data_IF_655438607851
#
_entry.id   IF_655438607851
#
_cell.length_a   1.000
_cell.length_b   1.000
_cell.length_c   1.000
_cell.angle_alpha   90.00
_cell.angle_beta   90.00
_cell.angle_gamma   90.00
#
_symmetry.space_group_name_H-M   'P 1'
#
loop_
_entity.id
_entity.type
_entity.pdbx_description
1 polymer ?
#
# COMPACT_ATOMS: atom_id res chain seq x y z
N UNK A 1 -40.02 -24.16 -19.04
CA UNK A 1 -38.65 -24.25 -18.34
C UNK A 1 -37.87 -22.84 -18.99
N UNK A 2 -38.39 -22.00 -18.10
CA UNK A 2 -37.18 -20.57 -18.69
C UNK A 2 -35.87 -20.96 -18.62
N UNK A 3 -35.16 -20.96 -19.50
CA UNK A 3 -33.62 -20.31 -19.34
C UNK A 3 -33.44 -19.54 -19.28
N UNK A 4 -32.82 -19.24 -17.74
CA UNK A 4 -32.45 -18.08 -17.43
C UNK A 4 -30.73 -17.97 -17.79
N UNK A 5 -30.78 -17.37 -19.14
CA UNK A 5 -29.65 -17.12 -19.44
C UNK A 5 -28.29 -16.34 -18.29
N UNK A 6 -27.37 -17.07 -18.79
CA UNK A 6 -25.97 -16.52 -17.73
C UNK A 6 -25.99 -15.04 -17.91
N UNK A 7 -25.88 -14.43 -16.72
CA UNK A 7 -25.56 -13.03 -16.69
C UNK A 7 -23.91 -12.50 -17.85
N UNK A 8 -24.55 -11.64 -18.53
CA UNK A 8 -23.45 -11.04 -19.47
C UNK A 8 -22.21 -11.19 -18.89
N UNK A 9 -20.79 -10.65 -19.21
CA UNK A 9 -19.82 -10.87 -18.67
C UNK A 9 -19.90 -9.71 -18.00
N UNK A 10 -19.28 -9.31 -16.84
CA UNK A 10 -19.56 -8.00 -16.03
C UNK A 10 -18.34 -7.09 -17.10
N UNK A 11 -17.79 -6.26 -17.95
CA UNK A 11 -16.99 -5.27 -18.34
C UNK A 11 -16.73 -4.00 -17.41
N UNK A 12 -17.50 -3.77 -16.63
CA UNK A 12 -17.05 -2.98 -15.61
C UNK A 12 -14.81 -2.95 -15.27
N UNK A 13 -15.25 -1.38 -14.92
CA UNK A 13 -13.69 -1.25 -14.69
C UNK A 13 -13.79 -0.63 -13.40
N UNK A 14 -13.27 -1.74 -12.04
CA UNK A 14 -13.33 -1.01 -10.72
C UNK A 14 -12.23 -0.44 -10.78
N UNK A 15 -12.32 0.69 -9.34
CA UNK A 15 -10.96 1.34 -9.26
C UNK A 15 -11.12 1.05 -7.53
N UNK A 16 -10.13 0.71 -7.34
CA UNK A 16 -9.70 0.58 -6.07
C UNK A 16 -8.07 1.67 -5.78
N UNK A 17 -8.33 1.93 -4.15
CA UNK A 17 -7.71 2.86 -3.89
C UNK A 17 -7.28 2.11 -2.34
N UNK A 18 -5.18 2.53 -2.65
CA UNK A 18 -4.39 2.03 -2.06
C UNK A 18 -3.36 2.69 -1.52
N UNK A 19 -2.62 2.52 -0.19
CA UNK A 19 -1.82 3.22 0.30
C UNK A 19 -0.35 2.73 0.90
N UNK A 20 0.93 3.09 0.50
CA UNK A 20 2.09 2.99 0.84
C UNK A 20 2.29 4.23 1.92
N UNK A 21 2.57 3.23 3.16
CA UNK A 21 2.69 4.21 4.73
C UNK A 21 4.54 4.00 5.03
N UNK A 22 5.20 4.32 4.68
CA UNK A 22 6.82 4.34 5.25
C UNK A 22 6.71 5.01 6.73
N UNK A 23 7.85 4.07 7.49
CA UNK A 23 8.21 4.84 8.88
C UNK A 23 9.79 4.35 9.04
N UNK A 24 10.72 4.54 9.43
CA UNK A 24 12.02 5.52 9.59
C UNK A 24 12.42 4.41 11.48
N UNK A 25 12.70 3.28 11.33
CA UNK A 25 12.73 2.72 12.73
C UNK A 25 14.20 2.49 12.96
N UNK A 26 14.53 3.27 13.76
CA UNK A 26 16.13 2.88 14.31
C UNK A 26 16.11 1.65 15.24
N UNK A 27 17.74 0.75 14.89
CA UNK A 27 17.58 -0.97 15.25
C UNK A 27 18.25 -0.56 16.77
N UNK A 28 17.97 -0.97 18.27
CA UNK A 28 18.69 -0.59 19.08
C UNK A 28 19.97 -1.38 19.47
N UNK A 29 20.14 -2.52 18.26
CA UNK A 29 21.37 -2.73 18.44
C UNK A 29 21.88 -2.50 16.92
N UNK A 30 21.85 -1.82 15.73
CA UNK A 30 22.01 -2.06 14.43
C UNK A 30 22.89 -0.39 14.09
N UNK A 31 23.45 -0.13 13.37
CA UNK A 31 24.06 0.61 13.09
C UNK A 31 23.42 1.91 12.19
N UNK A 32 22.07 1.36 11.92
CA UNK A 32 21.41 2.07 10.27
C UNK A 32 20.03 2.01 10.75
N UNK A 33 19.53 2.90 10.05
CA UNK A 33 18.19 2.74 10.53
C UNK A 33 17.37 2.04 9.26
N UNK A 34 16.05 1.55 9.61
CA UNK A 34 15.79 0.37 8.33
C UNK A 34 14.30 1.45 8.29
N UNK A 35 13.54 1.50 6.81
CA UNK A 35 12.73 1.64 6.39
C UNK A 35 11.50 0.31 6.39
N UNK A 36 10.22 0.35 6.75
CA UNK A 36 8.99 -0.10 7.11
C UNK A 36 8.03 0.35 6.70
N UNK A 37 7.46 -0.81 6.06
CA UNK A 37 5.45 -0.47 5.94
C UNK A 37 4.72 -1.57 6.40
N UNK A 38 4.04 -1.17 6.17
CA UNK A 38 2.68 -2.39 6.60
C UNK A 38 2.16 -2.72 5.58
N UNK A 39 1.55 -4.10 5.84
CA UNK A 39 0.99 -5.20 4.74
C UNK A 39 0.20 -5.74 5.69
N UNK A 40 -1.01 -6.16 5.01
CA UNK A 40 -2.20 -6.51 5.07
C UNK A 40 -2.17 -7.88 4.48
N UNK A 41 -2.37 -9.11 5.71
CA UNK A 41 -2.68 -10.54 5.21
C UNK A 41 -3.98 -10.74 4.24
N UNK A 42 -3.91 -10.87 3.10
CA UNK A 42 -5.40 -11.32 2.53
C UNK A 42 -6.44 -11.80 3.12
N UNK A 43 -7.48 -11.71 3.32
CA UNK A 43 -8.46 -12.76 3.83
C UNK A 43 -9.45 -13.88 3.12
N UNK A 44 -9.45 -13.12 1.17
CA UNK A 44 -10.03 -13.51 0.38
C UNK A 44 -9.68 -13.80 -1.01
N UNK A 45 -9.67 -14.62 -1.79
CA UNK A 45 -9.23 -15.13 -2.89
C UNK A 45 -9.65 -13.84 -4.23
N UNK A 46 -8.87 -13.02 -5.15
CA UNK A 46 -7.69 -14.27 -5.22
C UNK A 46 -6.10 -13.76 -4.79
N UNK A 47 -5.28 -14.11 -4.43
CA UNK A 47 -4.34 -14.19 -3.59
C UNK A 47 -4.28 -14.21 -1.89
N UNK A 48 -5.43 -15.22 -1.38
CA UNK A 48 -6.14 -15.72 -0.08
C UNK A 48 -4.51 -15.96 0.67
N UNK A 49 -4.54 -15.30 1.70
CA UNK A 49 -2.91 -15.51 2.84
C UNK A 49 -1.64 -15.18 2.45
N UNK A 50 -1.83 -14.22 0.94
CA UNK A 50 -0.91 -13.76 1.08
C UNK A 50 -0.78 -11.73 1.62
N UNK A 51 0.39 -11.55 1.41
CA UNK A 51 0.78 -10.29 2.03
C UNK A 51 0.46 -8.66 0.78
N UNK A 52 -0.42 -7.89 1.17
CA UNK A 52 -0.84 -6.87 0.54
C UNK A 52 -0.74 -5.35 0.99
N UNK A 53 -0.70 -4.73 0.06
CA UNK A 53 -0.91 -2.91 0.61
C UNK A 53 -2.27 -2.51 1.37
N UNK A 54 -2.24 -2.12 2.31
CA UNK A 54 -3.64 -1.64 2.80
C UNK A 54 -4.61 -1.05 1.52
N UNK A 55 -5.58 -1.32 1.18
CA UNK A 55 -6.42 -0.62 0.30
C UNK A 55 -7.86 -1.19 0.32
N UNK A 56 -9.02 -0.46 -0.38
CA UNK A 56 -10.25 -0.79 -0.69
C UNK A 56 -10.64 -0.52 -1.95
N UNK A 57 -12.40 -0.67 -2.23
CA UNK A 57 -13.02 -0.21 -3.41
C UNK A 57 -13.12 1.36 -3.15
N UNK A 58 -12.90 1.81 -4.51
CA UNK A 58 -13.55 3.27 -4.24
C UNK A 58 -14.82 3.57 -4.25
N UNK A 59 -15.97 4.07 -2.98
CA UNK A 59 -17.41 4.14 -3.01
C UNK A 59 -17.76 5.08 -3.75
N UNK A 60 -19.12 5.03 -3.99
CA UNK A 60 -19.63 6.27 -5.41
C UNK A 60 -19.60 7.48 -5.06
N UNK A 61 -20.21 7.30 -3.37
CA UNK A 61 -20.04 8.98 -2.98
C UNK A 61 -18.80 9.42 -1.91
N UNK A 62 -17.25 9.31 -2.70
CA UNK A 62 -16.45 9.27 -1.82
C UNK A 62 -14.88 9.48 -2.75
N UNK A 63 -14.45 11.02 -2.44
CA UNK A 63 -13.51 11.36 -3.42
C UNK A 63 -12.36 10.04 -2.95
N UNK A 64 -11.04 10.49 -3.55
CA UNK A 64 -10.44 9.78 -4.13
C UNK A 64 -9.54 9.39 -2.26
N UNK A 65 -8.98 10.78 -1.93
CA UNK A 65 -8.74 11.03 -0.55
C UNK A 65 -9.30 10.35 0.45
N UNK A 66 -10.31 10.59 0.13
CA UNK A 66 -11.21 9.96 1.69
C UNK A 66 -11.21 8.91 1.52
N UNK A 67 -11.50 8.08 0.41
CA UNK A 67 -11.39 6.51 0.26
C UNK A 67 -10.00 6.09 0.47
N UNK A 68 -8.89 6.85 0.53
CA UNK A 68 -7.45 6.05 0.78
C UNK A 68 -6.92 6.30 2.72
N UNK A 69 -7.70 7.21 3.13
CA UNK A 69 -8.06 7.53 4.29
C UNK A 69 -8.50 6.50 5.01
N UNK A 70 -9.68 6.66 4.70
CA UNK A 70 -10.80 5.05 5.05
C UNK A 70 -10.52 3.54 5.19
N UNK A 71 -9.77 4.05 3.59
CA UNK A 71 -9.30 2.00 3.65
C UNK A 71 -7.88 2.14 4.49
N UNK A 72 -7.04 3.28 4.61
CA UNK A 72 -5.90 2.81 5.69
C UNK A 72 -6.06 2.80 7.07
N UNK A 73 -7.37 3.45 7.65
CA UNK A 73 -7.62 3.46 8.53
C UNK A 73 -8.48 1.98 8.94
N UNK A 74 -9.23 1.75 8.47
CA UNK A 74 -10.02 0.49 8.30
C UNK A 74 -9.14 -0.68 8.60
N UNK A 75 -8.06 -1.15 7.57
CA UNK A 75 -7.33 -2.21 7.50
C UNK A 75 -5.84 -2.25 7.98
N UNK A 76 -5.45 -0.62 8.97
CA UNK A 76 -4.45 -0.63 9.75
C UNK A 76 -4.55 0.29 10.82
N UNK A 77 -5.40 1.09 11.05
CA UNK A 77 -5.65 1.64 12.03
C UNK A 77 -4.93 3.16 11.90
N UNK A 78 -3.89 3.38 11.03
CA UNK A 78 -3.36 4.25 10.84
C UNK A 78 -4.04 5.35 10.33
N UNK A 79 -3.67 6.81 10.82
CA UNK A 79 -4.48 7.51 10.68
C UNK A 79 -3.68 9.47 10.52
N UNK A 80 -2.83 9.00 8.85
CA UNK A 80 -2.10 10.16 9.14
C UNK A 80 -2.36 11.87 8.48
N UNK A 81 -1.89 12.48 8.66
CA UNK A 81 -2.81 13.55 8.49
C UNK A 81 -2.55 14.67 6.99
N UNK A 82 -1.75 13.67 6.37
CA UNK A 82 -1.78 13.67 4.77
C UNK A 82 -1.14 13.14 4.13
N UNK A 83 -1.78 12.36 2.96
CA UNK A 83 -1.53 11.46 1.86
C UNK A 83 -1.05 12.03 0.83
N UNK A 84 0.04 11.79 -0.16
CA UNK A 84 -0.01 12.31 -1.01
C UNK A 84 -0.44 11.04 -2.02
N UNK A 85 -0.93 11.39 -3.41
CA UNK A 85 -0.68 10.26 -4.59
C UNK A 85 0.24 10.19 -5.15
N UNK A 86 0.66 8.90 -5.66
CA UNK A 86 1.98 8.26 -5.90
C UNK A 86 1.64 8.15 -7.51
N UNK A 87 1.13 7.61 -7.55
CA UNK A 87 0.47 7.07 -9.53
C UNK A 87 -0.45 6.17 -9.22
N UNK A 88 -1.65 5.76 -10.75
CA UNK A 88 -2.12 5.15 -11.03
C UNK A 88 -1.89 4.16 -11.63
N UNK A 89 -1.88 2.24 -11.32
CA UNK A 89 -1.82 1.23 -11.76
C UNK A 89 -3.17 0.93 -12.50
N UNK A 90 -2.88 0.69 -13.94
CA UNK A 90 -3.77 -0.06 -14.60
C UNK A 90 -3.63 -0.63 -15.81
N UNK A 91 -2.06 -1.76 -15.04
CA UNK A 91 -2.48 -2.62 -16.56
C UNK A 91 -3.30 -3.39 -17.22
N UNK A 92 -3.86 -3.97 -17.60
CA UNK A 92 -4.82 -4.97 -18.02
C UNK A 92 -4.87 -6.24 -17.51
N UNK A 93 -3.91 -7.08 -17.61
CA UNK A 93 -3.19 -8.38 -16.65
C UNK A 93 -2.85 -8.18 -15.76
N UNK A 94 -2.95 -6.87 -14.97
CA UNK A 94 -2.65 -7.02 -13.54
C UNK A 94 -3.68 -7.33 -12.27
N UNK A 95 -4.39 -7.87 -12.46
CA UNK A 95 -5.77 -8.66 -11.98
C UNK A 95 -6.35 -9.43 -12.89
N UNK A 96 -7.16 -10.85 -12.25
CA UNK A 96 -8.24 -11.66 -12.89
C UNK A 96 -8.95 -10.78 -13.42
N UNK A 97 -9.68 -9.71 -12.24
CA UNK A 97 -10.44 -8.66 -13.01
C UNK A 97 -9.82 -7.15 -13.17
N UNK A 98 -10.51 -6.66 -14.33
CA UNK A 98 -10.19 -5.15 -14.55
C UNK A 98 -9.95 -4.00 -13.69
N UNK A 99 -9.00 -3.85 -12.53
CA UNK A 99 -8.88 -3.32 -11.76
C UNK A 99 -7.59 -1.97 -12.10
N UNK A 100 -8.39 -0.84 -12.10
CA UNK A 100 -7.26 0.45 -12.04
C UNK A 100 -6.86 0.70 -10.47
N UNK A 101 -5.88 0.67 -9.80
CA UNK A 101 -5.38 1.30 -8.56
C UNK A 101 -4.66 2.41 -8.86
N UNK A 102 -5.80 3.48 -7.87
CA UNK A 102 -4.70 5.15 -7.19
C UNK A 102 -4.50 4.84 -5.94
N UNK A 103 -2.83 4.95 -6.11
CA UNK A 103 -1.88 4.95 -4.72
C UNK A 103 -1.50 5.97 -4.15
N UNK A 104 -1.57 6.04 -3.23
CA UNK A 104 -1.16 6.96 -2.04
C UNK A 104 -0.23 6.55 -1.47
N UNK A 105 0.64 7.61 -0.90
CA UNK A 105 2.04 7.68 0.06
C UNK A 105 1.99 8.55 1.10
N UNK A 106 2.79 7.92 1.82
CA UNK A 106 2.92 9.12 3.22
C UNK A 106 4.32 8.20 4.20
N UNK A 107 5.09 9.55 4.70
CA UNK A 107 5.75 8.71 5.45
C UNK A 107 5.61 9.00 7.24
N UNK A 108 5.01 8.39 7.64
CA UNK A 108 4.85 8.27 9.28
C UNK A 108 6.04 8.25 10.37
N UNK A 109 5.88 8.77 11.59
CA UNK A 109 6.93 8.86 12.72
C UNK A 109 6.69 7.59 13.15
N UNK A 110 7.84 6.84 13.96
CA UNK A 110 7.93 5.41 14.21
C UNK A 110 7.27 5.56 15.31
N UNK A 111 6.86 6.53 16.38
CA UNK A 111 5.97 6.17 17.50
C UNK A 111 4.05 5.84 16.90
N UNK A 112 3.86 6.67 15.86
CA UNK A 112 2.54 6.46 14.95
C UNK A 112 2.34 5.12 14.25
N UNK A 113 3.62 4.40 14.39
CA UNK A 113 4.04 3.40 13.22
C UNK A 113 3.34 1.91 14.60
N UNK A 114 3.70 2.35 16.20
CA UNK A 114 3.84 1.22 16.84
C UNK A 114 2.41 0.69 17.28
N UNK A 115 1.11 1.42 17.12
CA UNK A 115 -0.28 1.90 17.64
C UNK A 115 -1.00 0.29 16.81
N UNK A 116 -0.39 -0.21 15.65
CA UNK A 116 -1.12 -1.06 14.95
C UNK A 116 -0.95 -2.63 15.14
N UNK A 117 -1.76 -2.95 16.55
CA UNK A 117 -1.85 -4.35 16.73
C UNK A 117 -2.87 -5.00 16.27
N UNK A 118 -2.93 -5.03 14.93
CA UNK A 118 -4.27 -6.00 14.01
C UNK A 118 -3.73 -7.45 13.47
N UNK A 119 -4.66 -8.56 13.96
CA UNK A 119 -4.28 -9.75 13.98
C UNK A 119 -3.64 -9.90 12.32
N UNK A 120 -4.12 -9.21 11.24
CA UNK A 120 -3.71 -9.60 9.91
C UNK A 120 -2.65 -8.46 9.33
N UNK A 121 -2.34 -7.30 10.19
CA UNK A 121 -0.68 -6.38 9.62
C UNK A 121 -0.20 -6.87 10.11
N UNK A 122 1.30 -6.54 10.01
CA UNK A 122 2.23 -6.81 10.21
C UNK A 122 3.41 -5.52 9.18
N UNK A 123 4.70 -5.25 10.33
CA UNK A 123 5.77 -4.07 9.60
C UNK A 123 6.96 -5.02 8.85
N UNK A 124 6.84 -4.72 7.47
CA UNK A 124 8.49 -5.28 6.64
C UNK A 124 9.05 -4.01 6.70
N UNK A 125 10.30 -5.01 6.68
CA UNK A 125 11.65 -3.86 6.43
C UNK A 125 11.58 -3.90 4.29
N UNK A 126 11.62 -3.22 4.27
CA UNK A 126 11.52 -3.07 2.85
C UNK A 126 12.82 -3.66 2.12
N UNK A 127 13.67 -3.74 2.83
CA UNK A 127 14.93 -4.76 2.06
C UNK A 127 14.46 -6.31 2.18
N UNK A 128 13.47 -6.52 2.92
CA UNK A 128 13.29 -7.96 3.03
C UNK A 128 11.59 -7.94 3.04
N UNK A 129 11.17 -7.73 1.68
CA UNK A 129 10.10 -8.07 1.52
C UNK A 129 9.24 -9.48 1.37
N UNK A 130 8.16 -10.04 1.08
CA UNK A 130 8.37 -11.08 0.80
C UNK A 130 7.45 -11.02 -0.58
N UNK A 131 6.95 -11.91 -1.09
CA UNK A 131 6.09 -11.97 -2.79
C UNK A 131 5.00 -11.70 -2.50
N UNK A 132 4.48 -10.38 -2.55
CA UNK A 132 2.95 -9.90 -2.32
C UNK A 132 2.12 -9.61 -3.57
N UNK A 133 0.82 -9.80 -3.11
CA UNK A 133 0.00 -10.18 -3.87
C UNK A 133 -0.28 -9.07 -5.03
N UNK A 134 -0.91 -9.75 -6.33
CA UNK A 134 -0.57 -8.87 -7.66
C UNK A 134 0.36 -8.44 -8.26
N UNK A 135 0.68 -7.00 -8.11
CA UNK A 135 1.99 -5.98 -8.84
C UNK A 135 2.16 -5.28 -7.63
N UNK A 136 1.79 -5.52 -6.33
CA UNK A 136 1.96 -4.83 -5.09
C UNK A 136 3.51 -4.22 -4.98
N UNK A 137 4.43 -5.49 -5.44
CA UNK A 137 5.47 -5.15 -4.96
C UNK A 137 6.26 -4.71 -6.13
N UNK A 138 6.26 -4.30 -7.22
CA UNK A 138 6.34 -2.97 -8.13
C UNK A 138 5.23 -2.07 -7.72
N UNK A 139 4.57 -1.74 -7.22
CA UNK A 139 3.73 -0.60 -6.61
C UNK A 139 4.83 -0.20 -5.56
N UNK A 140 5.31 -0.77 -4.66
CA UNK A 140 6.22 -0.51 -3.59
C UNK A 140 7.72 -0.33 -4.15
N UNK A 141 8.16 -0.61 -5.18
CA UNK A 141 9.62 0.12 -5.96
C UNK A 141 9.22 1.00 -6.50
N UNK A 142 8.01 1.89 -7.23
CA UNK A 142 7.69 2.78 -7.41
C UNK A 142 7.64 4.06 -6.34
N UNK A 143 7.35 3.65 -5.23
CA UNK A 143 6.96 4.24 -3.83
C UNK A 143 8.45 4.77 -3.39
N UNK A 144 9.07 3.84 -3.26
CA UNK A 144 10.50 3.60 -2.42
C UNK A 144 11.48 4.70 -3.50
N UNK A 145 11.04 4.69 -4.98
CA UNK A 145 12.03 5.70 -6.31
C UNK A 145 11.37 7.12 -5.86
N UNK A 146 10.30 7.27 -5.65
CA UNK A 146 9.27 8.48 -4.87
C UNK A 146 10.09 8.52 -3.69
N UNK A 147 10.15 8.29 -2.70
CA UNK A 147 10.48 8.24 -1.25
C UNK A 147 12.13 9.24 -2.04
N UNK A 148 12.85 8.36 -1.97
CA UNK A 148 14.29 8.77 -2.43
C UNK A 148 14.81 9.97 -3.38
N UNK A 149 13.75 10.13 -4.05
CA UNK A 149 14.13 11.79 -4.81
C UNK A 149 13.29 12.61 -4.33
N UNK A 150 12.42 12.51 -3.16
CA UNK A 150 11.66 13.34 -3.07
C UNK A 150 12.62 13.78 -1.47
N UNK A 151 13.34 12.70 -0.90
CA UNK A 151 13.94 12.96 0.33
C UNK A 151 16.06 13.29 -0.24
N UNK A 152 16.11 13.39 -1.45
CA UNK A 152 17.44 13.16 -1.85
C UNK A 152 17.36 15.16 -2.45
N UNK A 153 16.10 15.84 -2.20
CA UNK A 153 16.24 16.99 -2.34
C UNK A 153 16.60 18.00 -0.81
N UNK A 154 16.08 17.20 0.64
CA UNK A 154 16.33 17.65 1.73
C UNK A 154 17.73 17.01 2.41
N UNK A 155 18.33 17.79 2.95
CA UNK A 155 19.62 17.33 3.58
C UNK A 155 19.59 17.21 4.91
N UNK A 156 18.00 16.78 5.56
CA UNK A 156 17.78 15.83 6.71
C UNK A 156 17.87 14.37 6.06
N UNK A 157 17.42 14.24 4.94
CA UNK A 157 17.63 12.89 4.73
C UNK A 157 18.32 11.35 4.22
N UNK A 158 19.53 12.54 3.73
CA UNK A 158 20.99 11.78 3.85
C UNK A 158 21.27 10.53 5.39
N UNK A 159 20.19 11.21 6.21
CA UNK A 159 20.64 10.82 7.67
C UNK A 159 20.14 9.80 8.14
N UNK A 160 18.85 9.28 6.50
CA UNK A 160 17.74 8.81 7.53
C UNK A 160 17.47 7.42 6.39
N UNK A 161 18.29 7.12 5.27
CA UNK A 161 18.11 6.13 4.64
C UNK A 161 19.74 5.84 4.12
N UNK A 162 19.40 4.39 4.48
CA UNK A 162 20.72 4.08 3.56
C UNK A 162 21.41 4.22 2.34
N UNK A 163 22.88 4.32 2.00
CA UNK A 163 23.25 4.37 0.50
C UNK A 163 22.72 3.48 -0.87
N UNK A 164 22.43 2.17 -0.06
CA UNK A 164 22.07 1.22 -0.30
C UNK A 164 20.86 1.03 -0.63
N UNK A 165 19.65 0.34 -1.53
CA UNK A 165 18.74 0.21 -1.44
C UNK A 165 18.19 -0.99 -2.72
#
# INVERSE_FOLDING_TARGET
>A
MTRTNPPAPDHSIRVAVSTVIFSVRNDPSGDRPRVVLPLVRRTRDPHQDQWALPGGWLGLEENLETAASRTLAETTTLTPSYLEQLYAFGDVDRSPTRVVSIVYWALVREDDSRTSELHNVAWFDVADLPVLAFDHNTIVDYALWRLRNKVGYSRIAHGLLPDTF
#
